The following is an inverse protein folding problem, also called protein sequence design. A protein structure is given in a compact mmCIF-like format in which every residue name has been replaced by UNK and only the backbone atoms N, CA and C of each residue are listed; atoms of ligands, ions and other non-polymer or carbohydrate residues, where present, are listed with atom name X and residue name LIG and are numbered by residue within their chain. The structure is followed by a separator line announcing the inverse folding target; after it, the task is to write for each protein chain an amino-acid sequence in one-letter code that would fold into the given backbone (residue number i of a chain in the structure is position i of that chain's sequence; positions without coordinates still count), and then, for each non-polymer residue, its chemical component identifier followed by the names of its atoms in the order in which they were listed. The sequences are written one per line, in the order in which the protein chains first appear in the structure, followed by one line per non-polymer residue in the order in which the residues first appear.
data_IF_325429940757
#
_entry.id   IF_325429940757
#
_cell.length_a   1.000
_cell.length_b   1.000
_cell.length_c   1.000
_cell.angle_alpha   90.00
_cell.angle_beta   90.00
_cell.angle_gamma   90.00
#
_symmetry.space_group_name_H-M   'P 1'
#
loop_
_entity.id
_entity.type
_entity.pdbx_description
1 polymer ?
#
# COMPACT_ATOMS: atom_id res chain seq x y z
N UNK A 1 -14.97 -1.17 -5.75
CA UNK A 1 -13.40 -1.72 -4.79
C UNK A 1 -13.01 -3.35 -5.66
N UNK A 2 -11.59 -3.08 -5.85
CA UNK A 2 -11.06 -4.19 -6.36
C UNK A 2 -10.91 -5.82 -5.66
N UNK A 3 -10.98 -6.54 -6.31
CA UNK A 3 -11.09 -8.06 -5.71
C UNK A 3 -9.97 -8.21 -4.86
N UNK A 4 -10.23 -8.59 -3.28
CA UNK A 4 -9.61 -9.56 -2.00
C UNK A 4 -8.73 -10.08 -3.13
N UNK A 5 -7.73 -10.23 -3.40
CA UNK A 5 -6.30 -10.84 -3.59
C UNK A 5 -6.01 -11.97 -2.54
N UNK A 6 -6.44 -12.46 -1.33
CA UNK A 6 -6.21 -13.44 -0.19
C UNK A 6 -4.82 -13.30 0.34
N UNK A 7 -4.65 -14.06 1.28
CA UNK A 7 -3.71 -13.65 2.41
C UNK A 7 -2.19 -14.47 1.75
N UNK A 8 -2.29 -15.27 0.50
CA UNK A 8 -1.13 -15.73 -0.22
C UNK A 8 -0.42 -14.45 -0.88
N UNK A 9 -1.46 -13.76 -1.99
CA UNK A 9 -0.76 -13.42 -2.55
C UNK A 9 -0.41 -11.76 -1.99
N UNK A 10 -1.32 -11.12 -0.92
CA UNK A 10 -1.16 -9.99 -0.04
C UNK A 10 0.62 -10.38 0.21
N UNK A 11 0.72 -11.42 0.94
CA UNK A 11 2.02 -12.08 1.51
C UNK A 11 3.45 -11.25 0.91
N UNK A 12 3.17 -12.40 -0.68
CA UNK A 12 3.92 -12.41 -1.55
C UNK A 12 4.24 -10.96 -2.02
N UNK A 13 2.95 -10.48 -2.30
CA UNK A 13 3.17 -8.95 -2.94
C UNK A 13 3.00 -8.07 -2.53
N UNK A 14 2.71 -7.48 -1.42
CA UNK A 14 2.67 -6.37 -0.74
C UNK A 14 2.92 -6.68 0.60
N UNK A 15 4.43 -7.05 0.82
CA UNK A 15 5.18 -7.50 2.24
C UNK A 15 6.36 -6.54 2.26
N UNK A 16 6.50 -5.85 3.01
CA UNK A 16 7.66 -4.67 2.80
C UNK A 16 9.24 -5.62 3.25
N UNK A 17 10.21 -5.24 2.23
CA UNK A 17 11.81 -5.29 2.87
C UNK A 17 11.98 -3.97 3.39
N UNK A 18 13.27 -4.14 3.60
CA UNK A 18 13.86 -3.41 4.90
C UNK A 18 14.48 -2.05 4.16
N UNK A 19 14.48 -2.24 2.72
CA UNK A 19 15.22 -1.17 1.84
C UNK A 19 13.99 -0.43 1.49
N UNK A 20 12.93 -1.27 1.31
CA UNK A 20 11.37 -0.17 0.85
C UNK A 20 10.78 0.44 2.14
N UNK A 21 11.38 -0.28 3.36
CA UNK A 21 11.09 0.82 4.35
C UNK A 21 11.85 1.84 4.63
N UNK A 22 12.76 1.58 4.72
CA UNK A 22 13.82 2.71 4.67
C UNK A 22 13.35 4.14 3.74
N UNK A 23 12.60 3.99 3.04
CA UNK A 23 11.97 4.80 1.74
C UNK A 23 10.94 5.66 2.33
N UNK A 24 10.50 4.44 3.73
CA UNK A 24 9.66 5.26 4.62
C UNK A 24 9.53 6.48 5.34
N UNK A 25 10.88 6.55 5.68
CA UNK A 25 11.50 7.28 6.93
C UNK A 25 11.21 8.29 7.59
N UNK A 26 10.72 9.29 6.07
CA UNK A 26 9.90 10.73 6.44
C UNK A 26 9.45 10.93 5.92
N UNK A 27 8.15 10.19 6.12
CA UNK A 27 6.61 10.14 5.47
C UNK A 27 5.98 9.75 7.11
N UNK A 28 4.69 9.82 7.08
CA UNK A 28 3.63 9.41 8.00
C UNK A 28 2.04 10.11 7.67
N UNK A 29 0.94 9.17 8.31
CA UNK A 29 -0.19 9.24 7.73
C UNK A 29 -0.64 8.51 6.49
N UNK A 30 -1.61 9.11 6.47
CA UNK A 30 -1.80 9.25 4.55
C UNK A 30 -0.94 8.74 3.88
N UNK A 31 0.14 10.30 4.16
CA UNK A 31 1.32 9.68 2.70
C UNK A 31 2.43 8.69 2.83
N UNK A 32 2.31 8.16 4.26
CA UNK A 32 3.27 6.79 4.17
C UNK A 32 2.65 5.88 3.22
N UNK A 33 1.73 5.59 4.09
CA UNK A 33 0.67 4.52 4.15
C UNK A 33 0.53 4.61 2.28
N UNK A 34 -0.19 5.94 1.51
CA UNK A 34 0.01 5.70 0.21
C UNK A 34 0.87 5.73 -0.87
N UNK A 35 2.01 6.33 -0.20
CA UNK A 35 3.34 5.62 -0.90
C UNK A 35 3.75 4.49 -1.36
N UNK A 36 3.41 3.58 0.26
CA UNK A 36 3.64 2.48 0.18
C UNK A 36 2.90 1.58 -0.69
N UNK A 37 1.41 1.73 -0.69
CA UNK A 37 0.66 0.96 -1.65
C UNK A 37 1.28 1.54 -2.94
N UNK A 38 1.30 2.35 -3.52
CA UNK A 38 1.76 2.69 -4.53
C UNK A 38 3.40 2.66 -4.79
N UNK A 39 4.25 2.53 -4.17
CA UNK A 39 5.24 1.31 -4.58
C UNK A 39 4.79 -0.28 -4.38
N UNK A 40 4.09 -0.84 -3.71
CA UNK A 40 3.86 -2.22 -4.22
C UNK A 40 3.39 -2.86 -4.96
N UNK A 41 2.13 -1.40 -5.19
CA UNK A 41 1.27 -1.65 -6.45
C UNK A 41 1.82 -1.40 -8.11
N UNK A 42 3.47 -0.59 -7.81
CA UNK A 42 4.20 -0.60 -8.88
C UNK A 42 4.89 -1.76 -9.55
N UNK A 43 5.52 -2.42 -7.82
CA UNK A 43 6.45 -3.85 -8.23
C UNK A 43 5.13 -5.38 -8.72
N UNK A 44 4.13 -4.73 -8.07
CA UNK A 44 3.15 -6.05 -8.49
C UNK A 44 2.74 -5.75 -9.95
N UNK A 45 2.30 -4.59 -9.96
CA UNK A 45 1.82 -4.40 -11.77
C UNK A 45 2.32 -3.85 -12.98
N UNK A 46 3.94 -3.47 -12.44
CA UNK A 46 4.22 -2.82 -13.69
C UNK A 46 3.87 -1.08 -13.88
N UNK A 47 3.10 -0.63 -12.87
CA UNK A 47 2.19 0.80 -12.87
C UNK A 47 2.01 1.57 -11.83
N UNK A 48 1.55 2.83 -11.76
CA UNK A 48 1.27 3.31 -10.68
C UNK A 48 -0.50 2.92 -10.84
N UNK A 49 -0.89 2.48 -9.83
CA UNK A 49 -2.88 2.85 -9.61
C UNK A 49 -3.21 4.20 -10.13
N UNK A 50 -4.29 3.85 -11.03
CA UNK A 50 -5.02 5.17 -11.00
C UNK A 50 -5.96 5.78 -9.97
N UNK A 51 -6.12 5.20 -8.81
CA UNK A 51 -6.92 5.69 -7.62
C UNK A 51 -6.66 4.25 -6.58
N UNK A 52 -7.55 4.93 -5.33
CA UNK A 52 -7.66 4.05 -4.22
C UNK A 52 -8.44 3.16 -4.77
N UNK A 53 -9.48 2.91 -5.59
CA UNK A 53 -10.52 1.94 -6.58
C UNK A 53 -9.73 0.50 -6.64
N UNK A 54 -8.55 0.80 -7.38
CA UNK A 54 -7.73 -0.26 -7.82
C UNK A 54 -7.01 -0.65 -6.38
N UNK A 55 -6.84 -0.97 -5.49
CA UNK A 55 -5.95 -1.05 -4.38
C UNK A 55 -7.12 -2.16 -3.44
N UNK A 56 -6.70 -3.32 -3.51
CA UNK A 56 -7.39 -4.42 -2.79
C UNK A 56 -7.25 -4.05 -1.57
N UNK A 57 -8.52 -4.53 -0.70
CA UNK A 57 -8.79 -3.78 1.27
C UNK A 57 -7.82 -4.45 1.69
N UNK A 58 -7.70 -5.93 1.57
CA UNK A 58 -6.77 -6.85 2.46
C UNK A 58 -5.56 -6.57 2.00
N UNK A 59 -5.16 -6.32 0.82
CA UNK A 59 -3.57 -5.28 0.73
C UNK A 59 -3.14 -4.56 1.40
N UNK A 60 -4.32 -3.19 1.61
CA UNK A 60 -4.23 -1.91 2.16
C UNK A 60 -4.05 -2.20 3.49
N UNK A 61 -5.08 -3.19 4.11
CA UNK A 61 -4.87 -3.65 5.78
C UNK A 61 -3.74 -4.41 6.19
N UNK A 62 -3.07 -5.21 5.79
CA UNK A 62 -1.60 -5.59 5.29
C UNK A 62 -0.22 -5.05 5.14
N UNK A 63 -0.24 -3.46 4.65
CA UNK A 63 0.23 -2.36 4.87
C UNK A 63 0.22 -1.69 5.83
N UNK A 64 -0.88 -1.20 6.17
CA UNK A 64 -1.13 -0.69 7.37
C UNK A 64 -0.03 -0.59 8.48
N UNK A 65 -0.70 -2.51 8.87
CA UNK A 65 0.00 -3.08 9.93
C UNK A 65 1.76 -3.18 9.43
N UNK A 66 2.18 -2.85 8.66
CA UNK A 66 3.48 -3.31 8.62
C UNK A 66 3.85 -1.48 8.84
N UNK A 67 3.24 -0.75 8.38
CA UNK A 67 3.63 0.91 8.67
C UNK A 67 3.18 1.55 9.69
N UNK A 68 2.21 0.87 10.83
CA UNK A 68 1.62 1.29 11.82
C UNK A 68 0.51 3.11 11.19
N UNK A 69 -0.01 2.14 10.35
CA UNK A 69 -1.24 3.91 9.79
C UNK A 69 -2.03 2.59 9.71
N UNK A 70 -3.03 3.44 9.82
CA UNK A 70 -4.61 2.93 9.81
C UNK A 70 -5.06 3.49 8.58
N UNK A 71 -5.79 1.77 8.13
CA UNK A 71 -6.20 1.74 6.71
C UNK A 71 -7.26 3.05 6.21
N UNK A 72 -7.91 3.35 7.00
CA UNK A 72 -8.57 4.51 6.38
C UNK A 72 -8.03 5.87 6.27
N UNK A 73 -6.50 6.00 6.85
CA UNK A 73 -5.92 7.12 6.58
C UNK A 73 -5.23 7.21 4.83
N UNK A 74 -5.69 5.97 4.48
CA UNK A 74 -5.43 6.34 2.83
C UNK A 74 -6.73 6.96 2.38
N UNK A 75 -7.68 7.13 2.67
CA UNK A 75 -8.79 7.93 2.36
C UNK A 75 -8.38 9.33 2.16
N UNK A 76 -7.15 9.73 2.85
CA UNK A 76 -6.86 11.26 2.95
C UNK A 76 -5.87 11.24 1.46
N UNK A 77 -5.21 10.24 1.15
CA UNK A 77 -4.16 10.52 0.51
C UNK A 77 -4.80 10.45 -1.46
N UNK A 78 -3.86 11.87 -1.47
CA UNK A 78 -4.41 11.92 -2.97
C UNK A 78 -3.15 11.33 -3.79
N UNK A 79 -4.26 10.45 -5.15
CA UNK A 79 -3.48 9.83 -6.24
C UNK A 79 -3.24 9.79 -7.40
N UNK A 80 -4.03 11.83 -7.27
CA UNK A 80 -3.77 12.24 -8.75
C UNK A 80 -2.82 13.17 -9.06
#
# INVERSE_FOLDING_TARGET
MARDLGLDEVVEHFTLDDDETALLRNKSGATRLGFTAMLKFLLFKGRFPKGRFELPDDAVAHLGRQVKVADAELGFYDFT
#
